data_IF_661258068412
#
_entry.id   IF_661258068412
#
_cell.length_a   1.000
_cell.length_b   1.000
_cell.length_c   1.000
_cell.angle_alpha   90.00
_cell.angle_beta   90.00
_cell.angle_gamma   90.00
#
_symmetry.space_group_name_H-M   'P 1'
#
loop_
_entity.id
_entity.type
_entity.pdbx_description
1 polymer ?
#
# COMPACT_ATOMS: atom_id res chain seq x y z
N UNK A 1 -43.26 37.10 12.45
CA UNK A 1 -43.13 35.36 11.39
C UNK A 1 -41.43 35.70 11.09
N UNK A 2 -40.74 34.45 11.16
CA UNK A 2 -39.53 35.08 10.18
C UNK A 2 -39.58 33.67 9.37
N UNK A 3 -39.11 33.44 8.23
CA UNK A 3 -39.35 32.58 6.94
C UNK A 3 -40.89 31.58 7.34
N UNK A 4 -42.03 32.37 7.00
CA UNK A 4 -43.21 31.89 7.34
C UNK A 4 -43.14 30.56 8.38
N UNK A 5 -42.46 30.90 9.26
CA UNK A 5 -42.51 29.94 10.32
C UNK A 5 -42.64 30.69 12.28
N UNK A 6 -43.40 30.12 12.81
CA UNK A 6 -43.43 30.69 14.18
C UNK A 6 -45.13 31.50 14.39
N UNK A 7 -44.80 31.75 15.33
CA UNK A 7 -46.44 32.69 16.33
C UNK A 7 -45.84 34.43 15.57
N UNK A 8 -47.19 34.67 14.72
CA UNK A 8 -47.26 36.22 14.63
C UNK A 8 -46.74 37.52 15.64
N UNK A 9 -47.38 36.60 17.33
CA UNK A 9 -46.99 37.69 18.51
C UNK A 9 -46.31 36.49 18.85
N UNK A 10 -45.78 36.73 20.23
CA UNK A 10 -45.39 36.30 21.77
C UNK A 10 -46.97 36.63 22.66
N UNK A 11 -47.40 37.58 22.38
CA UNK A 11 -48.70 37.96 23.35
C UNK A 11 -49.73 37.17 23.29
N UNK A 12 -50.48 37.04 24.44
CA UNK A 12 -51.67 35.57 23.97
C UNK A 12 -51.53 34.67 24.22
N UNK A 13 -49.76 33.96 23.89
CA UNK A 13 -49.68 32.40 23.57
C UNK A 13 -49.33 31.68 25.17
N UNK A 14 -49.35 32.67 25.90
CA UNK A 14 -48.79 32.06 27.20
C UNK A 14 -47.26 31.73 27.15
N UNK A 15 -46.35 31.76 26.75
CA UNK A 15 -45.13 31.39 26.03
C UNK A 15 -44.24 32.99 25.84
N UNK A 16 -42.91 32.48 25.87
CA UNK A 16 -41.62 33.63 25.27
C UNK A 16 -42.13 33.39 24.13
N UNK A 17 -42.70 32.31 23.01
CA UNK A 17 -42.64 32.45 21.61
C UNK A 17 -41.18 32.55 21.06
N UNK A 18 -40.44 31.26 21.87
CA UNK A 18 -39.21 31.27 21.19
C UNK A 18 -39.07 30.10 20.49
N UNK A 19 -38.55 30.23 19.26
CA UNK A 19 -38.48 28.85 18.27
C UNK A 19 -37.43 28.49 17.61
N UNK A 20 -37.20 26.95 18.44
CA UNK A 20 -35.91 26.56 17.64
C UNK A 20 -35.94 25.71 16.34
N UNK A 21 -34.70 25.22 15.47
CA UNK A 21 -34.81 24.19 14.55
C UNK A 21 -34.88 23.04 15.26
N UNK A 22 -35.91 22.20 14.50
CA UNK A 22 -36.01 20.69 14.97
C UNK A 22 -34.42 19.98 14.11
N UNK A 23 -34.05 19.77 15.09
CA UNK A 23 -32.46 18.88 14.79
C UNK A 23 -32.60 17.48 14.07
N UNK A 24 -34.05 16.44 14.29
CA UNK A 24 -34.59 15.47 13.88
C UNK A 24 -35.17 15.72 12.54
N UNK A 25 -35.43 16.34 12.45
CA UNK A 25 -36.11 16.48 10.94
C UNK A 25 -35.04 16.20 9.73
N UNK A 26 -35.47 14.77 9.36
CA UNK A 26 -34.23 14.21 8.09
C UNK A 26 -34.43 15.32 6.84
N UNK A 27 -33.65 16.06 6.34
CA UNK A 27 -33.65 16.76 5.22
C UNK A 27 -33.70 15.41 4.08
N UNK A 28 -34.78 16.14 3.71
CA UNK A 28 -34.91 15.06 2.13
C UNK A 28 -33.70 15.70 1.10
N UNK A 29 -32.92 15.10 1.06
CA UNK A 29 -31.96 15.69 -0.02
C UNK A 29 -32.69 15.63 -1.23
N UNK A 30 -32.99 16.82 -1.93
CA UNK A 30 -33.34 17.25 -3.32
C UNK A 30 -32.28 16.79 -3.78
N UNK A 31 -32.04 15.64 -4.41
CA UNK A 31 -31.36 15.30 -5.60
C UNK A 31 -30.13 13.77 -4.74
N UNK A 32 -29.18 13.00 -5.58
CA UNK A 32 -28.48 12.17 -5.15
C UNK A 32 -27.59 12.06 -3.94
N UNK A 33 -26.68 11.73 -3.68
CA UNK A 33 -25.71 12.04 -2.76
C UNK A 33 -24.70 12.34 -4.00
N UNK A 34 -24.32 14.01 -3.21
CA UNK A 34 -23.79 14.56 -4.21
C UNK A 34 -24.15 16.20 -4.18
N UNK A 35 -25.58 16.66 -3.89
CA UNK A 35 -25.65 17.67 -3.71
C UNK A 35 -26.47 18.06 -5.02
N UNK A 36 -27.20 19.06 -4.61
CA UNK A 36 -28.06 19.97 -6.23
C UNK A 36 -27.00 20.35 -7.30
N UNK A 37 -27.28 19.23 -8.12
CA UNK A 37 -26.67 18.91 -9.80
C UNK A 37 -26.15 17.56 -10.11
N UNK A 38 -26.29 16.70 -9.03
CA UNK A 38 -25.79 15.25 -9.47
C UNK A 38 -26.69 14.65 -10.36
N UNK A 39 -27.04 13.81 -11.68
CA UNK A 39 -27.97 13.46 -12.30
C UNK A 39 -27.70 12.02 -11.29
N UNK A 40 -28.83 11.41 -11.28
CA UNK A 40 -28.65 10.01 -10.93
C UNK A 40 -28.52 9.14 -11.75
N UNK A 41 -28.52 9.44 -12.94
CA UNK A 41 -27.81 8.64 -13.45
C UNK A 41 -26.25 8.63 -13.80
N UNK A 42 -25.70 9.78 -13.32
CA UNK A 42 -24.31 9.34 -13.34
C UNK A 42 -23.71 8.73 -12.01
N UNK A 43 -24.21 8.81 -10.75
CA UNK A 43 -24.36 7.79 -9.94
C UNK A 43 -24.08 5.99 -10.19
N UNK A 44 -25.29 6.01 -11.12
CA UNK A 44 -25.77 4.57 -11.51
C UNK A 44 -24.98 4.00 -12.55
N UNK A 45 -24.33 4.89 -13.25
CA UNK A 45 -23.11 4.51 -14.28
C UNK A 45 -22.00 4.50 -13.66
N UNK A 46 -21.52 5.03 -12.73
CA UNK A 46 -20.33 4.98 -11.84
C UNK A 46 -20.12 4.10 -10.66
N UNK A 47 -21.67 3.44 -10.29
CA UNK A 47 -21.95 1.67 -9.66
C UNK A 47 -21.65 1.09 -10.37
N UNK A 48 -22.30 0.83 -11.79
CA UNK A 48 -22.68 0.10 -12.54
C UNK A 48 -20.89 -0.78 -13.78
N UNK A 49 -20.29 0.38 -13.74
CA UNK A 49 -18.61 0.48 -13.88
C UNK A 49 -17.51 -0.94 -12.81
N UNK A 50 -16.92 -1.31 -13.27
CA UNK A 50 -15.85 -1.86 -12.48
C UNK A 50 -15.47 -0.95 -11.56
N UNK A 51 -15.11 -0.88 -10.23
CA UNK A 51 -14.29 0.08 -9.58
C UNK A 51 -13.42 0.15 -10.41
N UNK A 52 -12.70 1.36 -10.32
CA UNK A 52 -12.18 2.16 -10.96
C UNK A 52 -10.72 2.26 -10.08
N UNK A 53 -10.07 1.02 -10.25
CA UNK A 53 -8.64 0.99 -9.45
C UNK A 53 -7.76 1.65 -9.97
N UNK A 54 -7.61 2.99 -9.47
CA UNK A 54 -6.43 4.21 -10.18
C UNK A 54 -5.00 3.88 -9.57
N UNK A 55 -4.25 3.18 -10.70
CA UNK A 55 -2.64 2.43 -10.29
C UNK A 55 -2.44 3.75 -9.55
N UNK A 56 -1.48 3.69 -8.77
CA UNK A 56 -0.52 4.64 -7.98
C UNK A 56 0.11 5.28 -9.39
N UNK A 57 0.15 6.51 -9.48
CA UNK A 57 1.32 6.99 -10.14
C UNK A 57 2.56 7.39 -9.39
N UNK A 58 3.65 6.98 -10.69
CA UNK A 58 4.86 6.54 -9.66
C UNK A 58 5.71 8.10 -9.81
N UNK A 59 5.73 8.93 -10.43
CA UNK A 59 6.19 10.47 -10.64
C UNK A 59 5.16 11.20 -9.27
N UNK A 60 4.20 11.10 -8.83
CA UNK A 60 3.82 11.64 -7.56
C UNK A 60 4.06 10.69 -6.33
N UNK A 61 4.66 9.97 -6.24
CA UNK A 61 5.39 8.72 -5.24
C UNK A 61 6.42 9.27 -5.37
N UNK A 62 7.63 9.66 -6.12
CA UNK A 62 8.90 10.28 -6.50
C UNK A 62 9.19 11.47 -5.91
N UNK A 63 7.98 12.45 -6.47
CA UNK A 63 7.39 13.38 -5.90
C UNK A 63 7.36 13.27 -3.99
N UNK A 64 6.83 12.96 -3.96
CA UNK A 64 6.03 12.32 -2.32
C UNK A 64 7.98 12.04 -1.76
N UNK A 65 8.37 11.46 -2.32
CA UNK A 65 9.76 10.81 -1.29
C UNK A 65 10.49 12.23 -1.35
N UNK A 66 11.16 12.69 -2.68
CA UNK A 66 11.57 13.99 -2.77
C UNK A 66 11.14 15.40 -1.59
N UNK A 67 10.26 15.58 -1.52
CA UNK A 67 9.47 16.12 -0.85
C UNK A 67 9.48 16.02 0.99
N UNK A 68 9.51 15.10 0.83
CA UNK A 68 10.34 14.31 2.49
C UNK A 68 11.53 14.91 2.79
N UNK A 69 12.41 14.32 2.08
CA UNK A 69 13.64 14.92 1.93
C UNK A 69 14.22 16.37 2.10
N UNK A 70 13.65 16.86 1.02
CA UNK A 70 13.41 18.55 1.64
C UNK A 70 12.91 19.23 2.59
N UNK A 71 11.40 18.60 3.32
CA UNK A 71 10.87 19.22 4.12
C UNK A 71 11.64 18.87 5.36
N UNK A 72 12.63 17.83 5.50
CA UNK A 72 13.90 17.47 6.43
C UNK A 72 14.88 18.12 6.78
N UNK A 73 15.58 18.55 5.52
CA UNK A 73 16.43 19.25 5.17
C UNK A 73 15.90 20.81 5.64
N UNK A 74 15.11 21.09 5.05
CA UNK A 74 14.62 22.53 5.76
C UNK A 74 14.29 22.82 7.18
N UNK A 75 13.76 21.69 8.02
CA UNK A 75 13.51 21.89 9.62
C UNK A 75 15.31 21.92 10.39
N UNK A 76 16.28 21.10 9.51
CA UNK A 76 17.42 21.00 10.27
C UNK A 76 18.54 22.45 9.75
N UNK A 77 17.82 23.10 8.82
CA UNK A 77 18.23 24.37 8.43
C UNK A 77 17.75 25.41 9.65
N UNK A 78 16.19 25.18 9.76
CA UNK A 78 15.54 26.16 10.59
C UNK A 78 16.45 26.61 12.06
N UNK A 79 16.83 24.96 12.43
CA UNK A 79 17.20 24.63 13.80
C UNK A 79 18.60 25.23 13.86
N UNK A 80 19.71 25.42 13.12
CA UNK A 80 20.94 25.94 12.77
C UNK A 80 20.93 27.28 12.91
N UNK A 81 19.94 27.79 12.23
CA UNK A 81 19.49 29.18 11.98
C UNK A 81 19.17 29.65 13.71
N UNK A 82 18.19 29.22 14.14
CA UNK A 82 18.11 29.70 15.54
C UNK A 82 18.97 29.25 16.60
N UNK A 83 19.79 28.53 16.20
CA UNK A 83 21.22 28.08 16.76
C UNK A 83 22.34 29.66 16.77
N UNK A 84 22.15 30.26 15.96
CA UNK A 84 22.92 31.39 15.53
C UNK A 84 24.46 30.88 14.45
N UNK A 85 24.18 29.70 14.00
CA UNK A 85 25.11 29.12 12.82
C UNK A 85 25.38 30.11 11.64
N UNK A 86 26.65 29.81 11.18
CA UNK A 86 26.91 30.73 10.23
C UNK A 86 26.58 29.86 8.72
N UNK A 87 26.22 30.82 7.52
CA UNK A 87 25.33 30.48 6.51
C UNK A 87 26.41 29.31 5.72
N UNK A 88 27.92 29.33 5.69
CA UNK A 88 28.61 28.71 5.34
C UNK A 88 28.42 27.00 5.88
N UNK A 89 28.39 27.13 7.27
CA UNK A 89 28.65 26.01 8.12
C UNK A 89 26.96 25.05 8.15
N UNK A 90 25.66 26.19 7.60
CA UNK A 90 24.57 25.72 7.36
C UNK A 90 24.44 24.97 6.48
N UNK A 91 24.93 25.16 5.27
CA UNK A 91 24.95 24.88 3.94
C UNK A 91 25.93 23.44 3.67
N UNK A 92 27.18 23.49 4.24
CA UNK A 92 28.20 22.29 4.23
C UNK A 92 27.33 21.00 5.06
N UNK A 93 26.21 21.12 6.55
CA UNK A 93 25.50 20.67 6.93
C UNK A 93 24.45 19.91 6.47
N UNK A 94 23.62 21.04 5.53
CA UNK A 94 22.53 20.61 5.21
C UNK A 94 22.72 20.03 3.70
N UNK A 95 24.04 19.76 2.88
CA UNK A 95 24.63 18.74 1.83
C UNK A 95 24.67 17.43 2.43
N UNK A 96 25.51 17.40 3.49
CA UNK A 96 25.69 16.25 4.21
C UNK A 96 24.56 15.15 4.61
N UNK A 97 23.33 16.27 5.06
CA UNK A 97 22.21 15.67 5.50
C UNK A 97 21.28 15.13 4.23
N UNK A 98 21.21 15.94 3.40
CA UNK A 98 20.07 15.13 1.99
C UNK A 98 21.10 13.89 1.33
N UNK A 99 22.59 14.22 1.65
CA UNK A 99 23.37 12.64 1.03
C UNK A 99 22.88 11.75 2.05
N UNK A 100 22.74 11.59 2.99
CA UNK A 100 22.46 10.72 4.19
C UNK A 100 21.17 10.54 3.62
N UNK A 101 20.56 11.11 4.00
CA UNK A 101 18.47 11.08 3.66
C UNK A 101 18.21 10.54 2.26
N UNK A 102 19.13 10.55 1.35
CA UNK A 102 19.44 10.45 -0.36
C UNK A 102 19.49 8.72 0.04
N UNK A 103 20.26 8.53 0.61
CA UNK A 103 21.06 7.23 0.78
C UNK A 103 19.72 5.71 1.67
N UNK A 104 19.81 6.93 2.91
CA UNK A 104 18.60 6.18 4.31
C UNK A 104 17.11 6.18 3.67
N UNK A 105 16.57 6.71 2.16
CA UNK A 105 15.27 6.79 2.18
C UNK A 105 14.86 6.07 1.81
N UNK A 106 15.58 4.41 0.72
CA UNK A 106 15.48 3.41 1.01
C UNK A 106 14.78 2.38 1.89
N UNK A 107 15.45 2.75 2.75
CA UNK A 107 15.45 1.55 3.29
C UNK A 107 14.57 2.21 5.18
N UNK A 108 14.31 3.84 5.12
CA UNK A 108 13.24 4.07 5.41
C UNK A 108 11.78 3.91 5.34
N UNK A 109 11.47 2.63 5.15
CA UNK A 109 9.89 2.47 5.42
C UNK A 109 9.31 3.51 6.42
N UNK A 110 8.37 4.12 5.52
CA UNK A 110 8.06 5.38 6.25
C UNK A 110 6.82 5.00 7.79
N UNK A 111 7.33 4.62 9.05
CA UNK A 111 6.35 4.86 10.22
C UNK A 111 4.95 5.46 10.36
N UNK A 112 4.84 6.49 9.40
CA UNK A 112 3.88 6.84 9.43
C UNK A 112 2.99 6.48 8.43
N UNK A 113 1.34 6.51 9.09
CA UNK A 113 0.17 5.86 8.20
C UNK A 113 0.66 7.35 6.83
N UNK A 114 0.20 6.74 5.69
CA UNK A 114 -0.04 7.21 4.44
C UNK A 114 -1.26 7.65 4.51
N UNK A 115 -0.42 9.18 4.16
CA UNK A 115 -1.99 10.40 4.06
C UNK A 115 -2.63 10.19 2.65
N UNK A 116 -1.68 10.38 1.99
CA UNK A 116 -1.73 10.17 0.22
C UNK A 116 -2.54 9.68 -0.64
N UNK A 117 -3.34 9.65 -1.23
CA UNK A 117 -3.97 8.37 -2.01
C UNK A 117 -3.37 8.03 -2.79
N UNK A 118 -2.19 8.36 -3.73
CA UNK A 118 -1.60 7.55 -4.46
C UNK A 118 -0.53 6.40 -3.33
N UNK A 119 -0.52 7.12 -2.44
CA UNK A 119 0.36 6.52 -1.30
C UNK A 119 -0.81 4.79 -0.79
N UNK A 120 -1.66 5.38 -0.32
CA UNK A 120 -2.54 4.42 -0.21
C UNK A 120 -2.93 3.47 -0.99
N UNK A 121 -3.21 3.97 -1.93
CA UNK A 121 -3.40 3.01 -3.24
C UNK A 121 -1.86 1.93 -3.78
N UNK A 122 -0.88 2.48 -3.70
CA UNK A 122 0.33 1.48 -3.93
C UNK A 122 0.70 0.79 -2.45
N UNK A 123 0.16 0.93 -1.09
CA UNK A 123 -0.26 0.13 -0.11
C UNK A 123 -0.88 -0.70 -0.11
N UNK A 124 -2.36 -0.86 -1.03
CA UNK A 124 -3.00 -1.62 -1.17
C UNK A 124 -2.78 -2.53 -1.88
N UNK A 125 -2.19 -1.68 -2.82
CA UNK A 125 -1.45 -2.76 -4.24
C UNK A 125 -0.69 -4.06 -3.57
N UNK A 126 0.03 -3.87 -3.15
CA UNK A 126 0.66 -4.76 -2.16
C UNK A 126 -0.02 -5.14 -1.57
N UNK A 127 -0.66 -5.14 -0.79
CA UNK A 127 -1.78 -5.76 0.14
C UNK A 127 -2.41 -6.79 -0.61
N UNK A 128 -3.06 -6.23 -1.81
CA UNK A 128 -3.98 -7.26 -2.77
C UNK A 128 -3.50 -8.11 -3.51
N UNK A 129 -1.69 -8.17 -3.57
CA UNK A 129 -0.86 -8.94 -4.33
C UNK A 129 -0.36 -9.74 -3.48
N UNK A 130 -0.28 -9.96 -1.60
CA UNK A 130 0.08 -10.62 -0.77
C UNK A 130 -1.47 -11.65 -0.55
N UNK A 131 -2.39 -10.85 -0.68
CA UNK A 131 -3.83 -11.51 -0.30
C UNK A 131 -4.24 -12.73 -1.65
N UNK A 132 -3.30 -12.27 -3.01
CA UNK A 132 -3.35 -13.01 -4.37
C UNK A 132 -2.82 -14.17 -4.06
N UNK A 133 -1.91 -13.90 -3.62
CA UNK A 133 -0.36 -15.15 -3.41
C UNK A 133 -1.43 -15.90 -2.58
N UNK A 134 -1.51 -15.45 -1.58
CA UNK A 134 -2.08 -16.11 -0.17
C UNK A 134 -3.36 -17.35 -0.60
N UNK A 135 -4.51 -16.41 -1.50
CA UNK A 135 -5.48 -17.04 -2.00
C UNK A 135 -5.03 -18.36 -3.23
N UNK A 136 -3.77 -18.29 -3.66
CA UNK A 136 -3.34 -19.23 -4.73
C UNK A 136 -3.81 -18.95 -5.80
N UNK A 137 -4.45 -17.46 -6.04
CA UNK A 137 -4.68 -16.40 -7.18
C UNK A 137 -3.54 -16.59 -8.32
N UNK A 138 -3.67 -17.17 -9.65
CA UNK A 138 -2.56 -16.24 -10.29
C UNK A 138 -2.28 -15.22 -10.85
N UNK A 139 -1.15 -14.90 -11.04
CA UNK A 139 -1.29 -13.13 -11.71
C UNK A 139 -1.91 -12.61 -12.65
N UNK A 140 -2.04 -13.81 -13.68
CA UNK A 140 -2.78 -13.79 -15.05
C UNK A 140 -4.32 -14.14 -14.99
N UNK A 141 -5.06 -14.50 -13.78
CA UNK A 141 -6.28 -14.76 -13.77
C UNK A 141 -6.81 -13.88 -14.56
N UNK A 142 -7.95 -14.21 -15.39
CA UNK A 142 -8.85 -13.49 -15.85
C UNK A 142 -10.43 -14.03 -15.34
N UNK A 143 -10.95 -13.10 -14.97
CA UNK A 143 -12.11 -13.35 -14.35
C UNK A 143 -13.09 -13.98 -15.48
N UNK A 144 -14.17 -14.81 -14.96
CA UNK A 144 -15.37 -15.22 -16.23
C UNK A 144 -14.50 -16.36 -16.92
N UNK A 145 -13.16 -16.75 -17.04
CA UNK A 145 -12.91 -17.51 -17.46
C UNK A 145 -13.25 -19.11 -16.87
N UNK A 146 -13.10 -18.78 -15.42
CA UNK A 146 -13.54 -20.12 -15.07
C UNK A 146 -15.32 -20.72 -15.57
N UNK A 147 -15.85 -20.09 -15.89
CA UNK A 147 -17.19 -20.31 -16.42
C UNK A 147 -17.18 -20.93 -17.89
N UNK A 148 -16.07 -20.39 -18.30
CA UNK A 148 -15.77 -21.00 -20.01
C UNK A 148 -15.67 -22.36 -19.89
N UNK A 149 -16.20 -23.66 -21.17
CA UNK A 149 -15.57 -24.69 -21.14
C UNK A 149 -13.97 -24.36 -21.76
N UNK A 150 -13.61 -24.74 -21.18
CA UNK A 150 -11.79 -25.49 -21.44
C UNK A 150 -12.28 -25.66 -22.62
N UNK A 151 -11.17 -25.54 -23.72
CA UNK A 151 -10.51 -25.99 -24.72
C UNK A 151 -9.61 -27.26 -24.54
N UNK A 152 -9.66 -28.35 -25.31
CA UNK A 152 -8.78 -29.46 -25.15
C UNK A 152 -7.18 -29.28 -25.07
N UNK A 153 -6.97 -28.21 -25.59
CA UNK A 153 -5.58 -27.37 -25.72
C UNK A 153 -5.38 -26.55 -24.56
N UNK A 154 -5.86 -25.64 -24.10
CA UNK A 154 -6.29 -25.08 -22.48
C UNK A 154 -5.79 -26.50 -21.19
N UNK A 155 -6.56 -27.37 -21.16
CA UNK A 155 -6.57 -28.81 -20.92
C UNK A 155 -5.09 -28.99 -20.67
N UNK A 156 -4.50 -29.18 -21.92
CA UNK A 156 -3.20 -30.41 -22.32
C UNK A 156 -2.06 -29.33 -21.73
N UNK A 157 -1.84 -27.88 -21.73
CA UNK A 157 -1.33 -26.82 -21.58
C UNK A 157 -0.95 -26.63 -19.97
N UNK A 158 -2.22 -26.95 -19.40
CA UNK A 158 -2.29 -27.07 -17.68
C UNK A 158 -1.63 -28.57 -17.04
N UNK A 159 -1.86 -29.62 -18.15
CA UNK A 159 -1.14 -31.30 -17.76
C UNK A 159 0.26 -30.94 -17.79
N UNK A 160 0.57 -30.07 -18.84
CA UNK A 160 2.34 -29.76 -18.81
C UNK A 160 2.81 -29.26 -18.51
N UNK A 161 2.12 -28.06 -18.05
CA UNK A 161 2.82 -27.23 -16.91
C UNK A 161 2.75 -27.53 -15.75
N UNK A 162 2.05 -28.84 -15.13
CA UNK A 162 1.98 -29.76 -13.76
C UNK A 162 3.18 -30.52 -14.03
N UNK A 163 3.33 -31.47 -15.03
CA UNK A 163 4.16 -31.94 -15.34
C UNK A 163 6.10 -31.32 -15.08
N UNK A 164 6.03 -30.09 -15.56
CA UNK A 164 7.27 -28.78 -15.47
C UNK A 164 7.69 -28.96 -14.12
N UNK A 165 6.75 -28.40 -13.32
CA UNK A 165 6.60 -28.28 -12.28
C UNK A 165 7.39 -29.62 -11.32
N UNK A 166 6.56 -30.39 -11.42
CA UNK A 166 7.01 -31.66 -10.48
C UNK A 166 8.46 -31.87 -10.93
N UNK A 167 8.54 -32.11 -12.37
CA UNK A 167 10.00 -32.23 -13.19
C UNK A 167 11.13 -31.26 -12.35
N UNK A 168 10.74 -30.14 -11.97
CA UNK A 168 11.67 -28.77 -11.36
C UNK A 168 11.78 -29.01 -9.97
N UNK A 169 10.74 -29.53 -9.60
CA UNK A 169 10.66 -29.61 -7.86
C UNK A 169 11.80 -31.00 -7.83
N UNK A 170 11.45 -32.38 -8.46
CA UNK A 170 12.22 -33.11 -8.54
C UNK A 170 13.74 -32.84 -8.67
N UNK A 171 14.12 -31.97 -9.56
CA UNK A 171 15.61 -31.91 -9.81
C UNK A 171 16.05 -31.18 -8.86
N UNK A 172 15.17 -30.38 -8.18
CA UNK A 172 15.47 -29.48 -6.78
C UNK A 172 16.34 -30.24 -6.05
N UNK A 173 15.12 -31.45 -5.66
CA UNK A 173 15.40 -32.28 -4.27
C UNK A 173 16.53 -32.83 -4.77
N UNK A 174 16.83 -33.29 -6.01
CA UNK A 174 17.88 -34.20 -6.21
C UNK A 174 19.68 -33.48 -6.22
N UNK A 175 19.20 -31.94 -6.76
CA UNK A 175 20.03 -31.07 -6.11
C UNK A 175 20.97 -30.76 -4.46
N UNK A 176 19.35 -30.91 -3.98
CA UNK A 176 19.49 -30.49 -2.59
C UNK A 176 20.98 -31.32 -2.00
N UNK A 177 19.96 -33.01 -1.95
CA UNK A 177 20.71 -33.91 -1.75
C UNK A 177 22.39 -34.46 -2.04
N UNK A 178 22.36 -34.39 -3.05
CA UNK A 178 23.86 -34.01 -3.69
C UNK A 178 24.78 -33.00 -2.63
N UNK A 179 24.39 -32.13 -2.24
CA UNK A 179 24.92 -31.34 -1.84
C UNK A 179 25.46 -31.10 -0.26
N UNK A 180 23.82 -32.16 0.14
CA UNK A 180 23.56 -32.88 1.63
C UNK A 180 25.17 -33.70 1.98
N UNK A 181 25.23 -34.62 1.05
CA UNK A 181 26.19 -35.87 0.46
C UNK A 181 27.36 -34.77 0.48
N UNK A 182 27.72 -33.99 -0.21
CA UNK A 182 29.08 -33.26 0.04
C UNK A 182 29.19 -32.62 1.22
N UNK A 183 28.62 -32.29 1.64
CA UNK A 183 28.69 -31.22 2.77
C UNK A 183 28.91 -33.02 4.14
N UNK A 184 28.51 -33.76 4.11
CA UNK A 184 28.57 -34.62 5.01
C UNK A 184 30.07 -35.92 4.67
N UNK A 185 29.93 -35.56 3.15
CA UNK A 185 32.08 -36.29 3.15
C UNK A 185 32.90 -35.28 3.57
N UNK A 186 32.48 -33.87 3.33
CA UNK A 186 33.75 -33.24 3.73
C UNK A 186 33.60 -32.87 4.93
N UNK A 187 32.44 -33.09 5.92
CA UNK A 187 32.64 -33.06 7.43
C UNK A 187 33.41 -34.21 8.06
N UNK A 188 33.06 -35.79 7.30
CA UNK A 188 33.42 -36.74 7.41
C UNK A 188 35.48 -36.96 7.29
N UNK A 189 35.93 -36.19 6.14
CA UNK A 189 37.05 -36.26 6.20
C UNK A 189 37.69 -35.03 6.96
N UNK A 190 37.02 -34.13 7.24
CA UNK A 190 38.00 -32.92 8.30
C UNK A 190 37.73 -33.73 9.88
N UNK A 191 36.71 -34.50 10.64
CA UNK A 191 36.80 -35.59 11.56
C UNK A 191 38.04 -36.00 11.29
N UNK A 192 37.92 -37.07 10.43
CA UNK A 192 38.91 -38.44 9.65
C UNK A 192 40.30 -37.61 10.21
N UNK A 193 40.99 -36.57 9.85
CA UNK A 193 41.84 -35.07 10.04
C UNK A 193 42.29 -35.04 11.06
N UNK A 194 41.13 -34.58 12.02
CA UNK A 194 41.35 -34.26 13.06
C UNK A 194 40.84 -35.05 14.16
N UNK A 195 40.88 -36.98 14.41
CA UNK A 195 41.21 -37.86 14.96
C UNK A 195 42.79 -38.17 14.58
N UNK A 196 43.31 -38.12 13.39
CA UNK A 196 44.86 -38.51 13.20
C UNK A 196 45.46 -37.49 14.25
N UNK A 197 45.12 -35.96 13.86
CA UNK A 197 46.06 -35.16 14.56
C UNK A 197 46.10 -35.92 16.32
N UNK A 198 44.59 -35.86 16.85
CA UNK A 198 45.01 -36.29 18.25
C UNK A 198 45.50 -37.77 18.65
N UNK A 199 45.31 -38.46 17.69
CA UNK A 199 46.45 -39.72 17.85
C UNK A 199 47.95 -39.60 17.67
N UNK A 200 48.92 -38.10 16.98
CA UNK A 200 50.00 -37.93 16.67
C UNK A 200 50.63 -37.10 17.84
N UNK A 201 49.32 -36.77 18.77
CA UNK A 201 50.15 -35.86 20.20
C UNK A 201 50.71 -37.18 21.70
#
# INVERSE_FOLDING_TARGET
MYNGIGLPTARGSGTNAYISRNTAVLRIREGPPGGPGGRYGDFIDDLKGPPVHRQPDIGILDHERKRRVEVRVMELRDQLEEKGADDDAIENAITDFRQRLAAEAGILGSFNRPTDSHSIAAAKQVEMSRLQRALGVSANHVEGKAFQRETEEERAKRFADREERDRVKVEVVLKREKEEARRKAEWEQKEKIRRREEYKK
#
